data_IF_059318081419
#
_entry.id   IF_059318081419
#
_cell.length_a   1.000
_cell.length_b   1.000
_cell.length_c   1.000
_cell.angle_alpha   90.00
_cell.angle_beta   90.00
_cell.angle_gamma   90.00
#
_symmetry.space_group_name_H-M   'P 1'
#
loop_
_entity.id
_entity.type
_entity.pdbx_description
1 polymer ?
#
# COMPACT_ATOMS: atom_id res chain seq x y z
N UNK A 1 2.39 -52.33 29.50
CA UNK A 1 2.43 -52.44 28.24
C UNK A 1 1.80 -51.53 27.52
N UNK A 2 2.20 -50.22 27.12
CA UNK A 2 1.57 -49.47 25.54
C UNK A 2 0.17 -49.21 25.63
N UNK A 3 -0.69 -48.46 25.49
CA UNK A 3 -1.74 -48.10 24.08
C UNK A 3 -1.73 -46.83 24.52
N UNK A 4 -1.69 -46.01 23.46
CA UNK A 4 -2.61 -45.03 22.74
C UNK A 4 -2.54 -44.00 23.42
N UNK A 5 -1.51 -43.09 23.18
CA UNK A 5 -1.22 -41.76 22.42
C UNK A 5 -1.21 -41.06 21.22
N UNK A 6 -1.29 -41.98 20.12
CA UNK A 6 -1.05 -41.79 18.72
C UNK A 6 -1.84 -41.23 17.81
N UNK A 7 -3.03 -40.65 18.06
CA UNK A 7 -3.96 -40.52 17.07
C UNK A 7 -4.48 -38.79 16.79
N UNK A 8 -3.53 -38.55 17.95
CA UNK A 8 -3.85 -36.74 17.99
C UNK A 8 -2.79 -36.04 17.16
N UNK A 9 -1.55 -36.41 16.49
CA UNK A 9 -0.39 -35.73 15.31
C UNK A 9 -1.00 -35.49 13.86
N UNK A 10 -2.28 -36.97 13.77
CA UNK A 10 -2.39 -36.87 12.33
C UNK A 10 -3.29 -35.95 12.13
N UNK A 11 -4.50 -35.57 12.32
CA UNK A 11 -5.19 -34.34 12.08
C UNK A 11 -4.57 -32.78 12.27
N UNK A 12 -3.50 -32.51 13.02
CA UNK A 12 -2.59 -31.34 12.29
C UNK A 12 -2.23 -31.30 11.13
N UNK A 13 -1.74 -32.13 10.72
CA UNK A 13 -0.82 -32.42 9.30
C UNK A 13 -1.75 -31.47 8.22
N UNK A 14 -2.99 -31.75 8.26
CA UNK A 14 -4.08 -31.43 7.36
C UNK A 14 -4.50 -29.82 7.32
N UNK A 15 -4.64 -29.06 8.17
CA UNK A 15 -4.96 -28.27 8.97
C UNK A 15 -3.70 -26.79 8.65
N UNK A 16 -2.48 -28.10 8.83
CA UNK A 16 -1.16 -26.82 8.63
C UNK A 16 -1.26 -26.74 7.13
N UNK A 17 -1.20 -27.48 6.26
CA UNK A 17 -1.57 -28.13 4.73
C UNK A 17 -2.33 -27.20 4.12
N UNK A 18 -3.18 -26.66 4.80
CA UNK A 18 -4.64 -25.91 4.87
C UNK A 18 -4.22 -24.35 4.99
N UNK A 19 -3.50 -24.30 6.19
CA UNK A 19 -3.10 -23.31 6.46
C UNK A 19 -1.96 -22.23 5.38
N UNK A 20 -1.12 -23.36 4.72
CA UNK A 20 0.10 -23.49 3.66
C UNK A 20 -0.94 -23.12 2.55
N UNK A 21 -1.44 -23.51 2.29
CA UNK A 21 -2.13 -23.13 1.27
C UNK A 21 -2.95 -21.84 1.20
N UNK A 22 -3.52 -21.41 1.68
CA UNK A 22 -3.80 -19.59 2.06
C UNK A 22 -2.66 -18.82 2.42
N UNK A 23 -1.50 -19.18 2.46
CA UNK A 23 -0.04 -18.23 2.45
C UNK A 23 0.36 -18.24 1.12
N UNK A 24 -0.18 -18.65 -0.28
CA UNK A 24 0.05 -18.74 -1.85
C UNK A 24 -0.77 -17.35 -1.88
N UNK A 25 0.73 -16.33 -1.94
CA UNK A 25 0.54 -14.65 -2.43
C UNK A 25 -0.60 -14.87 -3.33
N UNK A 26 -0.97 -13.87 -3.59
CA UNK A 26 -1.12 -13.35 -5.05
C UNK A 26 -0.49 -12.88 -5.51
N UNK A 27 0.52 -13.11 -6.33
CA UNK A 27 1.28 -12.20 -7.51
C UNK A 27 0.07 -11.35 -8.01
N UNK A 28 0.60 -9.63 -7.86
CA UNK A 28 -0.26 -8.81 -8.61
C UNK A 28 1.10 -8.40 -9.69
N UNK A 29 0.16 -8.96 -10.89
CA UNK A 29 0.60 -8.64 -12.14
C UNK A 29 -1.02 -7.86 -13.23
N UNK A 30 -0.78 -6.93 -13.46
CA UNK A 30 -1.57 -6.00 -13.95
C UNK A 30 -1.67 -6.60 -15.57
N UNK A 31 -2.32 -7.51 -16.18
CA UNK A 31 -3.02 -8.48 -17.43
C UNK A 31 -4.29 -7.52 -17.63
N UNK A 32 -4.49 -6.76 -18.27
CA UNK A 32 -6.13 -6.90 -19.17
C UNK A 32 -5.80 -6.84 -20.92
N UNK A 33 -7.13 -6.85 -21.46
CA UNK A 33 -7.49 -6.87 -22.92
C UNK A 33 -7.59 -5.37 -22.84
N UNK A 34 -7.27 -4.78 -23.69
CA UNK A 34 -7.91 -3.44 -24.67
C UNK A 34 -8.23 -3.69 -25.83
N UNK A 35 -9.51 -3.09 -26.13
CA UNK A 35 -10.15 -3.30 -26.75
C UNK A 35 -9.92 -1.68 -28.22
N UNK A 36 -9.70 -2.15 -29.68
CA UNK A 36 -9.42 -1.48 -30.08
C UNK A 36 -10.63 -0.98 -30.77
N UNK A 37 -10.53 0.65 -30.90
CA UNK A 37 -11.62 1.69 -31.68
C UNK A 37 -11.05 2.30 -32.55
N UNK A 38 -11.88 3.12 -33.37
CA UNK A 38 -11.22 4.20 -34.57
C UNK A 38 -11.37 5.65 -33.47
N UNK A 39 -11.95 6.13 -32.49
CA UNK A 39 -11.80 6.71 -31.07
C UNK A 39 -11.92 6.20 -30.16
N UNK A 40 -10.64 5.76 -29.67
CA UNK A 40 -10.70 5.01 -28.39
C UNK A 40 -10.67 5.69 -26.64
N UNK A 41 -11.77 5.10 -25.70
CA UNK A 41 -11.25 5.79 -24.77
C UNK A 41 -9.91 5.46 -23.88
N UNK A 42 -9.33 6.51 -23.48
CA UNK A 42 -8.10 6.56 -22.59
C UNK A 42 -8.50 5.89 -21.42
N UNK A 43 -7.31 4.03 -21.43
CA UNK A 43 -7.66 3.54 -19.94
C UNK A 43 -6.36 3.87 -19.24
N UNK A 44 -6.56 4.33 -18.01
CA UNK A 44 -5.49 4.90 -17.40
C UNK A 44 -5.10 4.42 -15.98
N UNK A 45 -3.95 3.66 -15.52
CA UNK A 45 -4.25 2.80 -14.06
C UNK A 45 -2.86 4.50 -13.40
N UNK A 46 -3.85 4.74 -11.97
CA UNK A 46 -3.32 5.50 -11.61
C UNK A 46 -2.73 4.87 -9.89
N UNK A 47 -1.07 5.64 -9.71
CA UNK A 47 -0.48 5.26 -8.92
C UNK A 47 -0.17 6.52 -8.11
N UNK A 48 0.21 6.61 -6.77
CA UNK A 48 0.56 7.55 -5.33
C UNK A 48 1.85 7.76 -6.07
N UNK A 49 2.89 8.88 -6.43
CA UNK A 49 3.41 8.87 -5.95
C UNK A 49 4.38 10.08 -5.69
N UNK A 50 5.37 10.39 -4.66
CA UNK A 50 6.17 11.33 -4.05
C UNK A 50 6.89 12.35 -4.88
N UNK A 51 7.12 13.87 -4.78
CA UNK A 51 7.96 14.74 -5.41
C UNK A 51 9.18 13.64 -6.18
N UNK A 52 9.78 14.62 -7.21
CA UNK A 52 11.01 13.77 -7.65
C UNK A 52 11.37 12.52 -7.69
N UNK A 53 10.54 11.65 -7.69
CA UNK A 53 10.27 9.97 -7.59
C UNK A 53 10.74 9.47 -8.87
N UNK A 54 11.47 8.66 -9.12
CA UNK A 54 11.52 8.11 -10.86
C UNK A 54 10.54 7.04 -10.75
N UNK A 55 9.99 7.11 -12.20
CA UNK A 55 8.86 5.96 -12.33
C UNK A 55 9.34 5.07 -13.34
N UNK A 56 9.21 3.85 -13.25
CA UNK A 56 9.46 3.16 -14.68
C UNK A 56 8.58 2.73 -15.00
N UNK A 57 7.96 2.93 -16.26
CA UNK A 57 6.68 1.95 -16.99
C UNK A 57 7.32 1.02 -18.20
N UNK A 58 7.02 -0.68 -17.81
CA UNK A 58 7.36 -1.16 -18.86
C UNK A 58 6.02 -2.00 -19.17
N UNK A 59 5.76 -1.61 -20.34
CA UNK A 59 4.42 -2.33 -21.55
C UNK A 59 4.98 -3.28 -22.13
N UNK A 60 4.21 -4.65 -22.18
CA UNK A 60 4.53 -5.73 -23.36
C UNK A 60 3.02 -5.52 -23.95
N UNK A 61 3.11 -5.43 -24.86
CA UNK A 61 1.76 -5.14 -25.85
C UNK A 61 1.95 -6.55 -26.68
N UNK A 62 1.07 -7.44 -26.49
CA UNK A 62 1.11 -8.16 -27.78
C UNK A 62 0.66 -7.96 -28.86
N UNK A 63 0.68 -9.14 -29.86
CA UNK A 63 1.08 -8.76 -31.03
C UNK A 63 -0.26 -8.41 -31.73
N UNK A 64 -1.11 -7.59 -32.40
CA UNK A 64 -1.89 -7.58 -33.42
C UNK A 64 -1.99 -6.60 -34.64
N UNK A 65 -2.61 -7.04 -35.61
CA UNK A 65 -2.89 -6.65 -36.50
C UNK A 65 -3.65 -5.00 -37.06
N UNK A 66 -3.10 -4.14 -37.98
CA UNK A 66 -4.53 -3.03 -38.01
C UNK A 66 -4.79 -2.75 -36.92
N UNK A 67 -3.59 -2.35 -35.55
CA UNK A 67 -3.63 -1.57 -34.32
C UNK A 67 -2.71 -1.32 -33.59
N UNK A 68 -2.93 0.09 -33.43
CA UNK A 68 -1.95 0.89 -32.44
C UNK A 68 -2.18 1.41 -31.25
N UNK A 69 -1.21 0.79 -30.34
CA UNK A 69 -1.62 1.44 -28.85
C UNK A 69 -0.76 2.53 -28.22
N UNK A 70 -0.77 3.41 -28.28
CA UNK A 70 -0.34 5.08 -27.83
C UNK A 70 -0.59 4.66 -26.04
N UNK A 71 0.73 4.92 -25.42
CA UNK A 71 0.82 5.67 -24.29
C UNK A 71 1.48 7.27 -23.80
N UNK A 72 0.57 7.25 -23.00
CA UNK A 72 0.78 8.33 -22.34
C UNK A 72 0.49 8.71 -20.73
N UNK A 73 2.02 8.78 -20.41
CA UNK A 73 1.77 9.28 -18.91
C UNK A 73 1.65 10.27 -18.10
N UNK A 74 0.81 10.52 -17.53
CA UNK A 74 0.01 11.69 -17.11
C UNK A 74 0.17 12.25 -15.60
N UNK A 75 -0.29 13.41 -14.74
CA UNK A 75 -0.42 14.00 -13.59
C UNK A 75 -1.93 14.03 -13.29
N UNK A 76 -2.24 14.23 -12.40
CA UNK A 76 -3.62 14.04 -11.53
C UNK A 76 -3.55 15.63 -11.13
N UNK A 77 -2.29 16.46 -11.41
CA UNK A 77 -2.54 17.71 -11.14
C UNK A 77 -3.75 18.60 -11.65
N UNK A 78 -3.90 20.01 -11.59
CA UNK A 78 -4.65 20.78 -12.04
C UNK A 78 -4.33 21.00 -13.23
N UNK A 79 -3.35 21.21 -13.56
CA UNK A 79 -3.06 21.03 -15.32
C UNK A 79 -2.85 20.11 -16.26
N UNK A 80 -2.82 18.67 -15.59
CA UNK A 80 -2.74 17.40 -16.01
C UNK A 80 -1.65 17.72 -16.83
N UNK A 81 -0.46 17.63 -16.63
CA UNK A 81 0.72 17.46 -17.27
C UNK A 81 1.23 16.48 -17.97
N UNK A 82 1.28 16.36 -19.32
CA UNK A 82 1.65 15.03 -19.86
C UNK A 82 3.68 14.73 -19.75
N UNK A 83 4.02 13.69 -18.71
CA UNK A 83 5.43 13.83 -18.68
C UNK A 83 5.60 13.54 -20.27
N UNK A 84 5.39 12.66 -20.59
CA UNK A 84 5.40 11.55 -21.48
C UNK A 84 4.30 11.09 -22.93
N UNK A 85 4.42 11.02 -23.80
CA UNK A 85 3.72 10.63 -24.83
C UNK A 85 4.46 9.68 -25.77
N UNK A 86 4.19 8.46 -26.20
CA UNK A 86 4.60 7.75 -27.14
C UNK A 86 3.99 6.82 -27.81
N UNK A 87 3.49 7.11 -29.35
CA UNK A 87 2.68 6.23 -30.11
C UNK A 87 3.49 5.03 -30.25
N UNK A 88 2.71 4.15 -30.89
CA UNK A 88 2.47 2.40 -31.29
C UNK A 88 3.79 1.84 -30.77
N UNK A 89 3.61 1.56 -29.64
CA UNK A 89 4.30 0.56 -28.82
C UNK A 89 3.96 -0.24 -28.89
N UNK A 90 5.23 -1.33 -29.72
CA UNK A 90 5.11 -2.89 -30.13
C UNK A 90 5.75 -3.54 -29.13
N UNK A 91 5.63 -4.96 -28.57
CA UNK A 91 6.51 -5.81 -27.86
C UNK A 91 6.84 -5.13 -26.79
N UNK A 92 7.64 -5.51 -26.32
CA UNK A 92 8.38 -4.69 -24.64
C UNK A 92 9.16 -3.25 -24.83
N UNK A 93 8.52 -2.36 -24.06
CA UNK A 93 8.78 -0.96 -24.17
C UNK A 93 8.56 -0.40 -22.73
N UNK A 94 10.28 -0.19 -22.33
CA UNK A 94 10.49 0.76 -20.63
C UNK A 94 10.81 2.53 -20.93
N UNK A 95 9.81 2.97 -20.57
CA UNK A 95 9.49 4.20 -20.35
C UNK A 95 10.07 4.55 -19.22
N UNK A 96 11.05 5.83 -18.61
CA UNK A 96 11.56 6.70 -17.41
C UNK A 96 10.66 7.30 -17.60
N UNK A 97 10.43 8.38 -16.44
CA UNK A 97 10.29 9.48 -16.30
C UNK A 97 10.32 10.05 -14.27
N UNK A 98 10.56 10.84 -14.25
CA UNK A 98 10.84 11.87 -12.85
C UNK A 98 9.48 12.98 -12.60
N UNK A 99 8.97 12.34 -11.79
CA UNK A 99 7.85 13.61 -10.91
C UNK A 99 8.29 14.68 -10.72
N UNK A 100 7.32 15.67 -11.29
CA UNK A 100 8.13 17.38 -10.26
C UNK A 100 7.64 17.55 -8.89
N UNK A 101 5.96 16.50 -8.59
CA UNK A 101 5.37 16.99 -8.03
C UNK A 101 4.86 16.08 -6.87
N UNK A 102 4.41 16.22 -5.75
CA UNK A 102 3.72 15.22 -4.91
C UNK A 102 1.63 14.85 -5.26
N UNK A 103 1.59 13.83 -5.58
CA UNK A 103 0.68 13.34 -6.50
C UNK A 103 0.33 12.03 -6.93
N UNK A 104 -0.76 11.96 -7.62
CA UNK A 104 -1.06 10.70 -8.73
C UNK A 104 -0.55 10.94 -9.90
N UNK A 105 0.13 10.24 -10.41
CA UNK A 105 0.48 9.55 -11.67
C UNK A 105 -0.08 8.36 -12.41
N UNK A 106 -1.22 9.04 -13.65
CA UNK A 106 -1.73 8.11 -14.21
C UNK A 106 -1.22 7.68 -16.00
N UNK A 107 -1.21 5.77 -15.58
CA UNK A 107 -0.14 5.88 -16.85
C UNK A 107 -1.85 5.35 -18.01
N UNK A 108 -1.52 5.88 -19.03
CA UNK A 108 -2.88 5.75 -19.85
C UNK A 108 -2.61 5.06 -21.18
N UNK A 109 -3.53 4.24 -21.59
CA UNK A 109 -3.52 3.76 -22.74
C UNK A 109 -4.53 3.59 -23.72
N UNK A 110 -4.45 4.15 -24.74
CA UNK A 110 -5.57 3.75 -26.17
C UNK A 110 -4.74 2.86 -27.23
N UNK A 111 -6.16 1.95 -27.65
CA UNK A 111 -5.63 1.01 -28.76
C UNK A 111 -6.58 1.80 -30.32
N UNK A 112 -6.11 2.04 -30.89
CA UNK A 112 -6.30 3.04 -32.23
C UNK A 112 -6.61 1.77 -33.63
N UNK A 113 -7.67 1.39 -34.19
CA UNK A 113 -7.63 0.33 -35.03
C UNK A 113 -7.05 1.53 -36.51
N UNK A 114 -5.81 0.80 -37.19
CA UNK A 114 -5.51 1.17 -37.88
C UNK A 114 -6.18 0.91 -39.77
N UNK A 115 -6.37 1.17 -40.89
CA UNK A 115 -6.65 0.72 -42.12
C UNK A 115 -7.99 0.74 -41.94
N UNK A 116 -8.84 0.08 -42.97
CA UNK A 116 -9.95 -0.45 -43.38
C UNK A 116 -10.51 -1.76 -42.56
N UNK A 117 -11.37 -1.32 -41.55
CA UNK A 117 -11.64 -2.42 -41.04
C UNK A 117 -12.94 -2.87 -40.93
N UNK A 118 -13.75 -4.12 -41.47
CA UNK A 118 -15.48 -3.65 -41.24
C UNK A 118 -16.01 -4.05 -39.93
N UNK A 119 -17.04 -3.10 -39.77
CA UNK A 119 -17.59 -2.63 -38.59
C UNK A 119 -17.98 -4.09 -38.09
N UNK A 120 -18.19 -5.52 -38.32
CA UNK A 120 -18.03 -6.41 -37.56
C UNK A 120 -17.11 -7.16 -36.97
N UNK A 121 -15.75 -7.11 -37.58
CA UNK A 121 -14.74 -6.98 -37.25
C UNK A 121 -13.76 -6.09 -36.01
N UNK A 122 -14.44 -4.76 -36.37
CA UNK A 122 -13.73 -4.07 -35.22
C UNK A 122 -14.62 -4.59 -33.56
N UNK A 123 -15.43 -4.94 -33.72
CA UNK A 123 -15.87 -5.39 -32.29
C UNK A 123 -14.65 -6.71 -31.74
N UNK A 124 -14.44 -7.10 -32.50
CA UNK A 124 -13.43 -8.38 -31.64
C UNK A 124 -11.59 -8.18 -31.57
N UNK A 125 -11.34 -6.92 -32.27
CA UNK A 125 -10.15 -6.31 -31.81
C UNK A 125 -9.88 -5.99 -30.78
N UNK A 126 -9.10 -6.48 -29.97
CA UNK A 126 -8.57 -6.92 -28.60
C UNK A 126 -7.09 -6.72 -28.79
N UNK A 127 -6.22 -5.89 -28.20
CA UNK A 127 -4.32 -6.24 -27.53
C UNK A 127 -4.42 -6.76 -26.12
N UNK A 128 -4.45 -8.09 -25.88
CA UNK A 128 -3.31 -8.68 -24.61
C UNK A 128 -2.47 -7.31 -23.69
N UNK A 129 -2.62 -6.27 -22.71
CA UNK A 129 -1.39 -5.91 -22.22
C UNK A 129 -0.68 -6.26 -20.97
N UNK A 130 0.48 -6.55 -21.21
CA UNK A 130 1.42 -6.73 -19.42
C UNK A 130 2.30 -5.82 -19.25
N UNK A 131 0.94 -4.48 -18.20
CA UNK A 131 1.94 -3.29 -17.52
C UNK A 131 2.31 -3.64 -16.36
N UNK A 132 3.79 -3.58 -16.11
CA UNK A 132 4.70 -2.96 -14.88
C UNK A 132 4.53 -1.68 -14.39
N UNK A 133 4.36 -0.99 -13.36
CA UNK A 133 4.67 0.01 -13.08
C UNK A 133 5.61 0.18 -11.48
N UNK A 134 6.94 0.44 -11.78
CA UNK A 134 7.83 0.36 -10.75
C UNK A 134 8.01 2.16 -10.61
N UNK A 135 7.73 2.42 -9.07
CA UNK A 135 8.19 3.75 -8.71
C UNK A 135 8.89 3.90 -7.14
N UNK A 136 9.83 4.97 -7.63
CA UNK A 136 11.20 5.18 -6.77
C UNK A 136 12.09 3.71 -6.81
N UNK A 137 12.20 3.26 -5.17
CA UNK A 137 13.55 3.06 -4.61
C UNK A 137 13.19 0.97 -5.68
N UNK A 138 12.22 0.72 -6.12
CA UNK A 138 11.79 -0.43 -7.10
C UNK A 138 11.91 0.24 -8.51
N UNK A 139 11.74 1.29 -8.60
CA UNK A 139 12.48 1.54 -10.20
C UNK A 139 13.95 1.90 -10.34
N UNK A 140 14.51 1.79 -9.37
CA UNK A 140 16.30 1.56 -9.28
C UNK A 140 16.78 0.63 -9.86
N UNK A 141 17.39 0.25 -11.03
CA UNK A 141 17.88 -0.92 -11.90
C UNK A 141 19.47 -0.56 -11.83
N UNK A 142 19.84 -1.29 -10.31
CA UNK A 142 21.47 -1.17 -9.79
C UNK A 142 22.46 -1.94 -10.80
N UNK A 143 21.84 -2.84 -11.51
CA UNK A 143 22.54 -3.12 -12.69
C UNK A 143 22.86 -2.79 -13.81
N UNK A 144 22.06 -1.71 -14.44
CA UNK A 144 22.40 -0.91 -15.25
C UNK A 144 23.69 0.39 -15.18
N UNK A 145 23.79 0.56 -14.11
CA UNK A 145 24.37 1.51 -13.10
C UNK A 145 25.94 0.71 -13.26
N UNK A 146 25.84 -0.67 -12.70
CA UNK A 146 27.26 -1.62 -13.13
C UNK A 146 28.02 -1.49 -13.79
N UNK A 147 27.08 -1.54 -14.91
CA UNK A 147 27.84 -1.63 -16.53
C UNK A 147 28.27 -0.62 -17.14
N UNK A 148 27.80 0.57 -17.00
CA UNK A 148 28.22 2.45 -17.24
C UNK A 148 29.44 2.60 -17.26
N UNK A 149 29.95 2.28 -15.65
CA UNK A 149 30.98 2.90 -15.26
C UNK A 149 32.13 1.91 -14.45
N UNK A 150 33.16 1.96 -15.84
CA UNK A 150 34.39 1.04 -15.63
C UNK A 150 35.14 1.83 -14.26
N UNK A 151 34.85 2.18 -13.01
CA UNK A 151 35.57 2.61 -11.67
C UNK A 151 35.06 1.39 -10.29
N UNK A 152 36.34 0.87 -9.85
CA UNK A 152 35.96 0.11 -9.05
C UNK A 152 34.88 -0.04 -7.93
N UNK A 153 34.17 -1.43 -8.25
CA UNK A 153 33.22 -1.89 -7.67
C UNK A 153 33.21 -1.71 -5.93
N UNK A 154 34.11 -1.32 -5.86
CA UNK A 154 34.19 -1.04 -3.92
C UNK A 154 33.35 0.30 -3.86
N UNK A 155 33.58 1.12 -4.22
CA UNK A 155 33.06 2.54 -4.45
C UNK A 155 31.60 2.56 -5.04
N UNK A 156 30.92 1.98 -6.35
CA UNK A 156 29.69 1.56 -6.46
C UNK A 156 29.15 0.64 -4.99
N UNK A 157 29.64 0.03 -4.67
CA UNK A 157 29.04 -0.79 -3.45
C UNK A 157 28.90 -0.05 -1.90
N UNK A 158 29.64 0.82 -1.80
CA UNK A 158 29.45 1.93 -0.61
C UNK A 158 28.05 2.53 -0.94
N UNK A 159 28.24 3.37 -2.45
CA UNK A 159 27.10 4.51 -2.25
C UNK A 159 25.90 3.82 -2.26
N UNK A 160 25.76 2.71 -2.83
CA UNK A 160 24.38 1.83 -2.53
C UNK A 160 24.00 1.58 -1.09
N UNK A 161 25.31 1.39 -0.82
CA UNK A 161 25.10 1.11 1.57
C UNK A 161 24.38 2.17 1.63
N UNK A 162 25.16 3.57 1.34
CA UNK A 162 24.50 4.52 1.82
C UNK A 162 23.52 4.99 1.69
N UNK A 163 22.82 4.95 0.35
CA UNK A 163 21.17 4.92 0.06
C UNK A 163 20.41 4.10 0.69
N UNK A 164 20.59 2.72 0.65
CA UNK A 164 20.25 2.03 1.53
C UNK A 164 20.28 2.12 3.14
N UNK A 165 21.21 2.63 3.61
CA UNK A 165 21.30 3.35 5.23
C UNK A 165 20.61 4.73 5.35
N UNK A 166 20.63 5.20 4.01
CA UNK A 166 19.80 6.66 4.09
C UNK A 166 18.06 6.49 4.50
N UNK A 167 17.59 5.62 3.44
CA UNK A 167 16.23 5.13 3.39
C UNK A 167 15.94 4.00 4.44
N UNK A 168 16.59 3.62 5.55
CA UNK A 168 16.28 2.56 6.77
C UNK A 168 16.79 4.02 7.94
N UNK A 169 17.57 4.97 7.81
CA UNK A 169 17.70 5.79 8.69
C UNK A 169 16.09 7.34 8.54
N UNK A 170 15.58 7.16 7.49
CA UNK A 170 14.46 8.04 7.35
C UNK A 170 13.14 7.36 7.52
N UNK A 171 13.22 6.01 7.48
CA UNK A 171 12.10 4.76 7.90
C UNK A 171 11.76 5.26 9.49
N UNK A 172 13.62 4.98 10.07
CA UNK A 172 13.55 4.77 11.37
C UNK A 172 12.70 5.80 12.14
N UNK A 173 13.49 7.25 11.98
CA UNK A 173 12.28 8.37 11.85
C UNK A 173 11.19 8.77 11.90
N UNK A 174 10.43 7.97 10.97
CA UNK A 174 9.32 7.92 10.90
C UNK A 174 8.74 7.50 11.73
N UNK A 175 9.40 5.54 12.60
CA UNK A 175 8.88 5.11 13.35
C UNK A 175 8.89 5.84 15.09
N UNK A 176 10.16 6.21 14.79
CA UNK A 176 10.26 7.21 16.65
C UNK A 176 9.26 8.50 16.55
N UNK A 177 9.15 9.16 15.30
CA UNK A 177 7.91 10.39 15.34
C UNK A 177 6.75 9.50 15.77
N UNK A 178 6.18 8.04 15.16
CA UNK A 178 5.18 7.88 15.88
C UNK A 178 5.21 7.34 16.97
N UNK A 179 6.22 6.12 17.31
CA UNK A 179 6.39 6.13 18.81
C UNK A 179 6.48 7.12 19.84
N UNK A 180 6.72 8.70 19.80
CA UNK A 180 6.71 9.38 20.09
C UNK A 180 5.16 10.21 20.63
N UNK A 181 4.18 10.07 19.35
CA UNK A 181 2.95 9.83 19.03
C UNK A 181 2.27 9.41 20.12
N UNK A 182 2.34 7.89 20.09
CA UNK A 182 1.78 6.42 20.94
C UNK A 182 2.17 6.85 22.43
N UNK A 183 3.25 7.26 22.80
CA UNK A 183 3.71 7.44 23.99
C UNK A 183 2.83 9.04 24.89
N UNK A 184 2.92 9.55 23.96
CA UNK A 184 2.13 10.95 24.19
C UNK A 184 0.77 10.38 24.39
N UNK A 185 0.05 9.91 23.61
CA UNK A 185 -1.31 9.51 23.79
C UNK A 185 -1.44 8.40 24.82
N UNK A 186 -0.75 7.81 24.70
CA UNK A 186 -0.92 6.67 26.25
C UNK A 186 -0.66 7.04 27.54
N UNK A 187 0.36 8.66 27.80
CA UNK A 187 0.18 8.93 28.83
C UNK A 187 -0.69 9.66 29.00
N UNK A 188 -1.62 10.88 28.30
CA UNK A 188 -2.40 11.25 28.52
C UNK A 188 -3.96 10.68 29.17
N UNK A 189 -4.10 9.69 27.94
CA UNK A 189 -5.12 8.58 28.16
C UNK A 189 -4.91 8.05 29.55
N UNK A 190 -4.13 7.28 30.35
CA UNK A 190 -3.29 7.31 31.62
C UNK A 190 -3.85 7.93 32.62
N UNK A 191 -3.56 9.38 32.36
CA UNK A 191 -3.64 10.18 33.17
C UNK A 191 -5.51 10.53 33.50
N UNK A 192 -5.96 10.63 32.37
CA UNK A 192 -7.73 11.05 32.35
C UNK A 192 -8.11 9.89 32.91
N UNK A 193 -8.31 8.63 32.79
CA UNK A 193 -8.67 7.58 33.36
C UNK A 193 -8.73 7.33 34.88
N UNK A 194 -7.02 7.46 35.67
CA UNK A 194 -6.75 7.71 36.83
C UNK A 194 -7.47 8.98 37.76
N UNK A 195 -7.75 10.57 36.82
CA UNK A 195 -8.78 11.03 37.56
C UNK A 195 -10.19 10.34 37.24
N UNK A 196 -10.31 9.84 36.47
CA UNK A 196 -11.98 9.37 36.62
C UNK A 196 -12.06 8.14 37.88
N UNK A 197 -10.94 7.46 37.96
CA UNK A 197 -10.90 6.32 39.22
C UNK A 197 -10.94 6.77 40.44
N UNK A 198 -10.12 8.59 40.57
CA UNK A 198 -9.88 9.12 42.04
C UNK A 198 -10.95 9.28 42.06
N UNK A 199 -11.80 10.62 41.42
CA UNK A 199 -13.38 11.04 41.25
C UNK A 199 -14.14 9.84 41.96
N UNK A 200 -14.11 8.89 41.06
CA UNK A 200 -15.46 7.15 41.77
C UNK A 200 -15.20 7.01 42.85
N UNK A 201 -13.96 6.80 43.81
CA UNK A 201 -13.22 6.53 44.45
C UNK A 201 -14.04 7.29 45.68
N UNK A 202 -13.52 9.08 45.67
CA UNK A 202 -14.04 9.98 46.56
C UNK A 202 -15.84 10.06 46.73
N UNK A 203 -16.03 10.13 45.38
CA UNK A 203 -17.98 9.82 45.41
C UNK A 203 -18.82 8.60 46.18
N UNK A 204 -17.78 7.60 45.57
CA UNK A 204 -18.29 6.00 46.51
C UNK A 204 -17.88 5.69 47.47
N UNK A 205 -16.61 6.94 48.41
CA UNK A 205 -16.63 6.79 50.05
C UNK A 205 -17.72 8.04 50.35
N UNK A 206 -17.50 9.06 49.74
CA UNK A 206 -18.96 10.21 50.11
C UNK A 206 -19.94 9.82 50.97
N UNK A 207 -20.45 8.83 49.83
CA UNK A 207 -21.69 8.26 50.03
C UNK A 207 -22.15 6.94 50.78
N UNK A 208 -20.94 6.63 50.78
CA UNK A 208 -20.89 5.42 51.62
C UNK A 208 -20.77 6.16 53.45
N UNK A 209 -20.30 6.84 53.63
CA UNK A 209 -20.08 7.94 54.65
C UNK A 209 -21.95 8.69 55.43
N UNK A 210 -22.10 8.94 53.87
CA UNK A 210 -23.83 9.86 53.95
C UNK A 210 -24.66 8.44 54.13
N UNK A 211 -24.88 7.23 54.03
CA UNK A 211 -25.71 6.09 54.08
C UNK A 211 -25.11 5.89 55.59
N UNK A 212 -24.16 5.90 56.10
CA UNK A 212 -24.12 5.79 57.65
C UNK A 212 -24.47 6.72 58.63
N UNK A 213 -24.59 8.01 58.06
CA UNK A 213 -25.09 9.20 58.69
C UNK A 213 -26.64 9.24 58.77
N UNK A 214 -26.91 9.10 57.70
CA UNK A 214 -28.53 8.55 57.31
C UNK A 214 -29.08 8.10 58.21
N UNK A 215 -28.69 6.22 58.12
CA UNK A 215 -29.28 5.32 59.18
C UNK A 215 -29.03 5.31 60.00
N UNK A 216 -28.04 6.11 60.65
CA UNK A 216 -27.88 6.50 62.33
C UNK A 216 -28.52 7.50 62.64
N UNK A 217 -28.98 8.63 62.13
CA UNK A 217 -30.07 9.59 62.17
C UNK A 217 -31.59 9.29 62.27
N UNK A 218 -32.06 7.86 61.05
CA UNK A 218 -33.09 7.84 61.00
C UNK A 218 -33.21 6.61 62.63
N UNK A 219 -32.54 6.02 62.82
CA UNK A 219 -32.44 5.00 64.06
C UNK A 219 -32.35 5.51 65.25
N UNK A 220 -31.86 6.68 65.47
CA UNK A 220 -31.82 7.93 66.62
C UNK A 220 -33.29 8.44 67.03
N UNK A 221 -34.24 8.61 65.48
CA UNK A 221 -35.29 8.85 65.56
C UNK A 221 -36.63 8.34 65.92
N UNK A 222 -36.23 7.20 65.47
CA UNK A 222 -37.23 5.99 65.94
C UNK A 222 -36.80 5.27 67.16
N UNK A 223 -36.09 5.93 68.21
CA UNK A 223 -35.81 5.53 69.24
C UNK A 223 -35.04 3.75 69.46
N UNK A 224 -34.48 3.82 68.64
CA UNK A 224 -33.41 1.99 68.41
C UNK A 224 -32.04 2.00 68.91
N UNK A 225 -31.67 2.68 69.27
CA UNK A 225 -30.12 2.90 69.50
C UNK A 225 -30.11 4.27 70.09
N UNK A 226 -29.50 4.47 71.46
CA UNK A 226 -29.12 5.30 72.11
C UNK A 226 -27.97 6.38 71.33
#
# INVERSE_FOLDING_TARGET
MASSSRRSSLTLLPLLLFFISSFLNSVSAIKFNLQAYRYPPSKCIWNAAHANALIIVTANVGPGVNQRVDIEIVDSGPNRNIYLSKRGIKAESRLAITTHAEGEVGVCLKNYIEGNVGNEEQGKLSRVIDLDIDIGADAVDYNAIANQESLSGLETEMRKLEGLVKEVADEMNYLRKREERFTSTNYSTNTRVQNFAWFSLISLTGLGVWQIFHLRAFFKRKYLID
#
